data_IF_902850523745
#
_entry.id   IF_902850523745
#
_cell.length_a   1.000
_cell.length_b   1.000
_cell.length_c   1.000
_cell.angle_alpha   90.00
_cell.angle_beta   90.00
_cell.angle_gamma   90.00
#
_symmetry.space_group_name_H-M   'P 1'
#
loop_
_entity.id
_entity.type
_entity.pdbx_description
1 polymer ?
#
# COMPACT_ATOMS: atom_id res chain seq x y z
N UNK A 1 -3.97 28.39 19.12
CA UNK A 1 -3.19 27.63 17.97
C UNK A 1 -3.52 27.41 16.86
N UNK A 2 -2.89 27.94 16.16
CA UNK A 2 -3.80 27.55 14.86
C UNK A 2 -3.15 25.99 14.05
N UNK A 3 -3.58 25.23 14.04
CA UNK A 3 -3.30 23.66 13.68
C UNK A 3 -3.36 23.59 12.03
N UNK A 4 -2.14 23.60 11.06
CA UNK A 4 -3.18 23.66 9.41
C UNK A 4 -3.20 21.77 9.17
N UNK A 5 -4.49 21.64 8.21
CA UNK A 5 -4.38 20.43 8.01
C UNK A 5 -3.18 20.00 7.23
N UNK A 6 -2.88 20.31 6.30
CA UNK A 6 -1.61 20.69 5.32
C UNK A 6 -0.42 21.59 5.38
N UNK A 7 0.50 20.85 4.88
CA UNK A 7 1.51 21.49 4.55
C UNK A 7 2.38 22.19 3.38
N UNK A 8 1.39 21.14 2.30
CA UNK A 8 1.98 21.33 1.45
C UNK A 8 2.77 22.84 0.49
N UNK A 9 2.04 23.84 0.63
CA UNK A 9 2.67 25.20 0.04
C UNK A 9 3.84 25.67 0.76
N UNK A 10 4.12 25.30 1.94
CA UNK A 10 5.45 25.30 2.34
C UNK A 10 6.20 23.79 2.12
N UNK A 11 5.89 23.08 1.98
CA UNK A 11 6.64 22.06 1.48
C UNK A 11 7.26 22.36 0.04
N UNK A 12 6.21 22.80 -0.88
CA UNK A 12 6.69 22.84 -2.55
C UNK A 12 7.24 24.84 -2.56
N UNK A 13 6.59 24.91 -1.81
CA UNK A 13 6.34 26.57 -2.56
C UNK A 13 7.84 27.22 -2.64
N UNK A 14 8.73 26.77 -1.64
CA UNK A 14 10.58 27.31 -2.14
C UNK A 14 10.97 25.92 -2.10
N UNK A 15 11.37 25.14 -3.57
CA UNK A 15 11.82 23.97 -3.57
C UNK A 15 12.81 24.64 -5.10
N UNK A 16 13.88 25.58 -5.26
CA UNK A 16 14.62 25.76 -6.53
C UNK A 16 15.39 24.78 -7.30
N UNK A 17 15.84 23.80 -6.43
CA UNK A 17 16.52 22.18 -6.73
C UNK A 17 15.84 21.80 -7.43
N UNK A 18 14.44 21.12 -6.88
CA UNK A 18 13.64 20.77 -7.76
C UNK A 18 13.03 21.13 -9.16
N UNK A 19 12.65 22.47 -9.02
CA UNK A 19 12.71 23.21 -10.41
C UNK A 19 13.87 23.02 -11.50
N UNK A 20 14.90 23.01 -11.10
CA UNK A 20 16.07 22.94 -11.81
C UNK A 20 16.33 21.24 -11.99
N UNK A 21 15.48 20.75 -11.45
CA UNK A 21 16.34 19.03 -11.50
C UNK A 21 14.69 18.72 -12.79
N UNK A 22 13.81 19.26 -11.99
CA UNK A 22 12.88 18.94 -13.43
C UNK A 22 13.16 19.38 -14.87
N UNK A 23 13.41 21.20 -14.94
CA UNK A 23 13.97 21.73 -16.11
C UNK A 23 14.65 20.83 -16.65
N UNK A 24 15.97 20.15 -16.46
CA UNK A 24 16.95 19.18 -17.00
C UNK A 24 16.29 18.02 -17.08
N UNK A 25 15.40 17.52 -16.53
CA UNK A 25 14.55 16.01 -17.03
C UNK A 25 13.91 16.07 -18.30
N UNK A 26 13.45 17.51 -18.19
CA UNK A 26 12.27 17.89 -19.36
C UNK A 26 12.87 17.56 -20.78
N UNK A 27 14.32 18.06 -20.51
CA UNK A 27 14.91 18.61 -21.49
C UNK A 27 15.81 16.92 -22.45
N UNK A 28 15.46 15.80 -21.89
CA UNK A 28 15.73 14.92 -22.03
C UNK A 28 14.65 13.74 -23.17
N UNK A 29 13.67 14.16 -22.70
CA UNK A 29 12.55 13.63 -22.91
C UNK A 29 12.35 12.17 -23.01
N UNK A 30 13.03 11.49 -21.57
CA UNK A 30 12.85 10.42 -21.00
C UNK A 30 11.62 10.73 -20.34
N UNK A 31 10.32 10.60 -20.97
CA UNK A 31 8.75 10.57 -19.92
C UNK A 31 8.38 9.56 -19.54
N UNK A 32 8.82 8.21 -20.15
CA UNK A 32 7.76 6.72 -20.31
C UNK A 32 8.78 5.62 -20.05
N UNK A 33 8.69 5.00 -18.38
CA UNK A 33 9.45 3.96 -18.03
C UNK A 33 11.16 4.18 -18.11
N UNK A 34 11.10 5.48 -17.92
CA UNK A 34 12.96 5.58 -18.07
C UNK A 34 14.03 5.66 -16.95
N UNK A 35 14.82 6.76 -17.17
CA UNK A 35 15.89 6.12 -16.45
C UNK A 35 15.29 6.52 -14.63
N UNK A 36 15.22 7.90 -14.73
CA UNK A 36 14.72 7.99 -13.49
C UNK A 36 14.00 7.30 -12.88
N UNK A 37 12.44 6.52 -13.47
CA UNK A 37 11.72 5.43 -12.57
C UNK A 37 12.40 4.30 -12.22
N UNK A 38 13.58 3.86 -13.38
CA UNK A 38 14.46 2.58 -12.63
C UNK A 38 15.15 3.10 -11.36
N UNK A 39 15.75 4.42 -11.25
CA UNK A 39 16.89 4.67 -10.60
C UNK A 39 15.82 5.18 -9.42
N UNK A 40 14.37 5.41 -9.12
CA UNK A 40 13.67 5.17 -8.18
C UNK A 40 13.08 3.90 -7.40
N UNK A 41 12.76 3.13 -8.20
CA UNK A 41 12.44 1.94 -8.21
C UNK A 41 13.70 1.32 -7.03
N UNK A 42 15.01 1.10 -7.86
CA UNK A 42 15.90 0.23 -6.97
C UNK A 42 15.90 1.58 -5.61
N UNK A 43 16.33 2.16 -5.55
CA UNK A 43 16.04 3.48 -4.39
C UNK A 43 15.11 3.07 -3.44
N UNK A 44 14.03 2.74 -3.51
CA UNK A 44 12.79 2.74 -2.96
C UNK A 44 12.52 0.73 -2.62
N UNK A 45 12.78 -0.10 -3.45
CA UNK A 45 13.01 -1.41 -2.71
C UNK A 45 13.99 -1.46 -2.03
N UNK A 46 15.88 -0.72 -1.84
CA UNK A 46 16.17 -0.84 -1.05
C UNK A 46 16.05 -0.13 0.21
N UNK A 47 15.16 1.36 0.33
CA UNK A 47 14.55 1.52 1.60
C UNK A 47 13.89 0.65 2.39
N UNK A 48 13.00 0.28 1.96
CA UNK A 48 11.83 -0.49 2.08
C UNK A 48 12.16 -1.85 2.91
N UNK A 49 13.31 -2.50 1.85
CA UNK A 49 13.94 -3.64 2.07
C UNK A 49 13.28 -5.02 1.76
N UNK A 50 13.26 -5.08 0.30
CA UNK A 50 12.67 -5.72 -0.66
C UNK A 50 13.66 -5.99 -1.76
N UNK A 51 13.30 -6.60 -2.71
CA UNK A 51 14.18 -7.31 -3.61
C UNK A 51 13.90 -6.10 -4.59
N UNK A 52 12.12 -6.18 -5.30
CA UNK A 52 11.73 -5.53 -6.02
C UNK A 52 10.80 -4.29 -5.71
N UNK A 53 10.99 -3.07 -6.51
CA UNK A 53 9.89 -2.14 -6.31
C UNK A 53 9.79 -1.96 -7.97
N UNK A 54 8.07 -1.56 -7.93
CA UNK A 54 7.20 -1.38 -9.28
C UNK A 54 6.71 -0.04 -9.05
N UNK A 55 7.11 0.69 -9.99
CA UNK A 55 6.08 2.28 -9.96
C UNK A 55 4.73 2.10 -10.65
N UNK A 56 3.94 2.88 -10.56
CA UNK A 56 2.55 2.47 -11.00
C UNK A 56 1.69 3.46 -11.07
N UNK A 57 0.40 3.81 -11.54
CA UNK A 57 -0.19 5.14 -11.46
C UNK A 57 -0.21 5.94 -10.01
N UNK A 58 -1.24 4.78 -8.85
CA UNK A 58 -1.55 5.46 -7.53
C UNK A 58 -1.14 3.89 -6.75
N UNK A 59 -1.31 4.40 -5.57
CA UNK A 59 -1.69 3.42 -4.73
C UNK A 59 -2.80 2.56 -5.03
N UNK A 60 -4.13 2.83 -5.14
CA UNK A 60 -5.07 1.95 -5.66
C UNK A 60 -4.57 1.28 -7.08
N UNK A 61 -4.28 1.53 -7.72
CA UNK A 61 -3.33 0.71 -8.70
C UNK A 61 -2.66 -0.30 -8.03
N UNK A 62 -1.91 -0.14 -7.16
CA UNK A 62 -1.04 -0.88 -6.63
C UNK A 62 -1.43 -2.30 -6.14
N UNK A 63 -2.93 -1.80 -5.31
CA UNK A 63 -3.73 -2.73 -4.70
C UNK A 63 -4.32 -3.67 -5.65
N UNK A 64 -4.80 -2.66 -6.64
CA UNK A 64 -5.37 -3.42 -7.84
C UNK A 64 -4.69 -4.40 -8.91
N UNK A 65 -3.52 -3.68 -8.87
CA UNK A 65 -2.68 -4.62 -9.98
C UNK A 65 -2.45 -6.09 -9.04
N UNK A 66 -1.97 -5.77 -7.88
CA UNK A 66 -1.33 -6.97 -6.69
C UNK A 66 -2.49 -8.04 -6.98
N UNK A 67 -3.73 -7.67 -6.73
CA UNK A 67 -4.57 -8.74 -6.58
C UNK A 67 -5.06 -9.46 -8.18
N UNK A 68 -4.96 -8.64 -9.45
CA UNK A 68 -4.72 -8.99 -10.49
C UNK A 68 -4.01 -10.23 -10.89
N UNK A 69 -3.08 -10.12 -10.34
CA UNK A 69 -1.39 -10.37 -10.53
C UNK A 69 -1.88 -12.40 -9.64
N UNK A 70 -2.71 -11.78 -8.84
CA UNK A 70 -3.15 -13.29 -7.91
C UNK A 70 -4.01 -14.20 -8.22
N UNK A 71 -4.34 -13.46 -9.58
CA UNK A 71 -5.38 -13.74 -10.44
C UNK A 71 -7.27 -13.87 -9.99
N UNK A 72 -7.12 -12.94 -9.09
CA UNK A 72 -8.88 -12.33 -8.84
C UNK A 72 -9.63 -12.40 -9.56
N UNK A 73 -10.67 -12.80 -9.67
CA UNK A 73 -11.68 -12.69 -11.05
C UNK A 73 -13.37 -12.70 -10.12
N UNK A 74 -14.05 -11.88 -10.85
CA UNK A 74 -16.01 -11.61 -10.16
C UNK A 74 -15.99 -12.82 -9.34
N UNK A 75 -16.65 -12.31 -8.17
CA UNK A 75 -17.16 -13.84 -7.30
C UNK A 75 -16.05 -13.87 -6.07
N UNK A 76 -14.76 -14.05 -6.25
CA UNK A 76 -13.94 -14.25 -5.43
C UNK A 76 -14.06 -13.44 -3.87
N UNK A 77 -13.22 -13.88 -3.12
CA UNK A 77 -14.11 -13.01 -2.16
C UNK A 77 -12.67 -12.34 -0.90
N UNK A 78 -11.94 -11.04 -0.47
CA UNK A 78 -11.12 -10.57 -0.23
C UNK A 78 -11.36 -10.37 1.02
N UNK A 79 -10.72 -10.53 2.15
CA UNK A 79 -10.91 -10.19 3.45
C UNK A 79 -9.96 -8.61 3.85
N UNK A 80 -10.34 -7.49 3.87
CA UNK A 80 -9.93 -6.57 4.46
C UNK A 80 -10.79 -5.44 5.66
N UNK A 81 -10.09 -4.79 5.71
CA UNK A 81 -10.72 -3.94 7.34
C UNK A 81 -12.16 -3.17 6.99
N UNK A 82 -12.83 -3.21 8.06
CA UNK A 82 -13.63 -2.34 8.14
C UNK A 82 -13.17 -0.49 7.96
N UNK A 83 -12.34 -0.49 8.29
CA UNK A 83 -11.77 0.59 8.55
C UNK A 83 -10.94 0.98 7.79
N UNK A 84 -10.75 1.68 6.64
CA UNK A 84 -9.73 1.93 5.81
C UNK A 84 -10.29 2.58 4.57
N UNK A 85 -9.43 3.38 3.52
CA UNK A 85 -9.63 4.52 2.94
C UNK A 85 -10.40 3.67 1.57
N UNK A 86 -11.22 4.26 0.48
CA UNK A 86 -12.00 4.22 -0.02
C UNK A 86 -11.42 3.41 -1.37
N UNK A 87 -10.03 3.45 -1.23
CA UNK A 87 -9.31 2.50 -2.20
C UNK A 87 -9.07 1.61 -2.31
N UNK A 88 -8.50 0.56 -1.07
CA UNK A 88 -8.65 -0.61 -0.95
C UNK A 88 -10.05 -0.97 -1.19
N UNK A 89 -11.01 -0.83 -1.25
CA UNK A 89 -12.49 -1.38 -1.07
C UNK A 89 -12.55 -1.19 -2.60
N UNK A 90 -12.20 -0.37 -3.42
CA UNK A 90 -12.58 -0.01 -4.84
C UNK A 90 -11.89 -0.86 -5.82
N UNK A 91 -10.56 -0.89 -5.22
CA UNK A 91 -9.54 -1.64 -5.85
C UNK A 91 -9.97 -3.14 -6.02
N UNK A 92 -10.47 -3.93 -4.97
CA UNK A 92 -11.25 -5.07 -5.00
C UNK A 92 -12.64 -4.84 -5.79
N UNK A 93 -13.33 -3.70 -5.74
CA UNK A 93 -14.88 -4.05 -6.49
C UNK A 93 -14.55 -4.02 -8.36
N UNK A 94 -13.77 -3.29 -8.32
CA UNK A 94 -13.33 -3.14 -9.92
C UNK A 94 -12.66 -4.48 -10.79
N UNK A 95 -12.05 -5.35 -9.70
CA UNK A 95 -12.37 -6.86 -10.04
C UNK A 95 -13.66 -7.53 -10.16
N UNK A 96 -14.55 -7.31 -9.68
CA UNK A 96 -15.81 -7.36 -9.40
C UNK A 96 -15.49 -8.65 -8.08
N UNK A 97 -14.53 -8.80 -7.29
CA UNK A 97 -14.38 -9.43 -5.89
C UNK A 97 -15.01 -8.62 -5.29
N UNK A 98 -15.75 -9.53 -3.71
CA UNK A 98 -16.35 -9.44 -3.17
C UNK A 98 -15.22 -8.46 -1.96
N UNK A 99 -15.44 -7.64 -1.69
CA UNK A 99 -15.04 -7.19 0.22
C UNK A 99 -15.80 -8.24 1.35
N UNK A 100 -15.18 -8.83 2.00
CA UNK A 100 -15.30 -9.11 3.54
C UNK A 100 -14.60 -8.53 4.79
N UNK A 101 -15.46 -7.88 5.21
CA UNK A 101 -15.34 -6.69 5.94
C UNK A 101 -14.31 -7.89 8.16
N UNK A 102 -13.47 -7.15 8.56
CA UNK A 102 -13.24 -7.49 9.76
C UNK A 102 -13.64 -6.19 9.97
N UNK A 103 -13.34 -6.06 11.44
CA UNK A 103 -13.30 -4.89 12.73
C UNK A 103 -12.45 -4.38 12.74
N UNK A 104 -12.17 -3.37 13.69
CA UNK A 104 -11.06 -2.61 13.94
C UNK A 104 -10.30 -2.87 15.08
N UNK A 105 -9.32 -3.28 15.88
CA UNK A 105 -9.09 -3.06 16.64
C UNK A 105 -8.17 -1.81 17.33
N UNK A 106 -8.06 -1.61 18.72
CA UNK A 106 -7.83 -0.42 19.27
C UNK A 106 -6.76 0.59 18.68
N UNK A 107 -6.24 -0.24 17.59
CA UNK A 107 -4.96 0.47 17.05
C UNK A 107 -5.35 0.74 15.78
N UNK A 108 -7.21 1.29 15.73
CA UNK A 108 -7.70 1.10 13.89
C UNK A 108 -7.16 -0.05 13.04
N UNK A 109 -6.56 -0.74 13.33
CA UNK A 109 -6.04 -1.52 12.31
C UNK A 109 -6.84 -2.90 11.92
N UNK A 110 -6.82 -3.77 11.25
CA UNK A 110 -7.75 -5.11 11.05
C UNK A 110 -7.64 -5.78 12.36
N UNK A 111 -8.36 -5.98 12.98
CA UNK A 111 -9.13 -7.12 14.04
C UNK A 111 -8.63 -8.32 13.54
N UNK A 112 -7.66 -8.84 14.25
CA UNK A 112 -6.71 -10.35 13.42
C UNK A 112 -7.24 -11.86 13.91
N UNK A 113 -7.71 -11.24 15.06
CA UNK A 113 -8.62 -12.39 15.75
C UNK A 113 -10.02 -12.47 15.07
N UNK A 114 -10.34 -11.86 14.07
CA UNK A 114 -11.76 -12.25 13.76
C UNK A 114 -11.11 -12.69 12.18
N UNK A 115 -10.40 -12.92 11.41
CA UNK A 115 -9.85 -13.34 10.29
C UNK A 115 -10.32 -14.80 9.95
N UNK A 116 -9.92 -15.47 10.80
CA UNK A 116 -9.93 -16.65 10.32
C UNK A 116 -11.42 -17.01 10.38
N UNK A 117 -12.42 -16.91 11.33
CA UNK A 117 -14.09 -16.94 11.38
C UNK A 117 -14.69 -16.23 9.82
N UNK A 118 -14.29 -15.52 9.37
CA UNK A 118 -14.48 -15.09 7.54
C UNK A 118 -13.93 -16.05 6.66
N UNK A 119 -12.75 -16.24 6.65
CA UNK A 119 -12.57 -17.45 5.58
C UNK A 119 -13.14 -18.66 5.12
N UNK A 120 -13.76 -18.31 4.02
CA UNK A 120 -14.87 -19.28 3.07
C UNK A 120 -13.67 -20.13 2.19
N UNK A 121 -14.22 -20.66 1.90
CA UNK A 121 -13.76 -21.88 0.06
C UNK A 121 -13.46 -20.43 -0.85
N UNK A 122 -14.25 -19.42 -1.18
CA UNK A 122 -14.47 -17.97 -1.67
C UNK A 122 -13.25 -17.27 -1.57
N UNK A 123 -12.74 -17.32 -0.24
CA UNK A 123 -11.58 -16.42 0.01
C UNK A 123 -10.03 -16.58 -0.87
N UNK A 124 -9.78 -15.81 -1.40
CA UNK A 124 -8.92 -15.41 -2.42
C UNK A 124 -7.23 -14.44 -1.63
N UNK A 125 -7.90 -13.49 -1.30
CA UNK A 125 -6.27 -13.14 -0.62
C UNK A 125 -6.87 -12.52 1.15
N UNK A 126 -5.95 -11.54 1.26
CA UNK A 126 -6.50 -11.09 2.55
C UNK A 126 -5.42 -9.33 2.31
N UNK A 127 -6.16 -7.95 2.56
CA UNK A 127 -5.79 -6.74 2.12
C UNK A 127 -5.75 -5.96 3.88
N UNK A 128 -5.00 -6.69 4.54
CA UNK A 128 -4.61 -5.66 5.41
C UNK A 128 -4.54 -4.13 5.24
N UNK A 129 -4.69 -3.26 6.27
CA UNK A 129 -4.55 -2.15 5.56
C UNK A 129 -3.52 -1.70 7.37
N UNK A 130 -2.29 -0.74 7.26
CA UNK A 130 -1.31 -0.41 7.87
C UNK A 130 -2.23 1.14 8.44
N UNK A 131 -2.97 1.57 9.14
CA UNK A 131 -3.83 2.65 9.20
C UNK A 131 -2.88 3.76 9.95
N UNK A 132 -3.27 4.55 9.52
CA UNK A 132 -2.23 5.81 10.04
C UNK A 132 -0.57 5.98 11.04
N UNK A 133 -0.23 4.90 10.33
CA UNK A 133 0.96 4.18 10.39
C UNK A 133 1.81 3.08 11.32
N UNK A 134 0.08 2.89 12.38
CA UNK A 134 0.15 1.62 12.51
C UNK A 134 -0.30 0.37 11.68
N UNK A 135 0.81 -0.64 12.16
CA UNK A 135 0.95 -1.78 11.52
C UNK A 135 -0.01 -3.04 12.11
N UNK A 136 -0.85 -3.34 11.26
CA UNK A 136 -1.96 -5.07 11.54
C UNK A 136 -0.72 -5.93 12.29
N UNK A 137 -1.77 -6.33 12.97
CA UNK A 137 -0.27 -7.62 13.78
C UNK A 137 -0.44 -8.90 12.87
N UNK A 138 0.87 -8.60 12.10
CA UNK A 138 1.23 -8.90 10.86
C UNK A 138 2.03 -10.76 11.48
N UNK A 139 2.40 -10.63 12.48
CA UNK A 139 2.90 -12.11 12.87
C UNK A 139 1.42 -12.93 13.20
N UNK A 140 0.79 -12.53 13.43
CA UNK A 140 -0.61 -13.37 13.33
C UNK A 140 -1.59 -13.65 12.16
N UNK A 141 -1.43 -12.30 11.40
CA UNK A 141 -2.17 -12.71 10.32
C UNK A 141 -1.30 -14.10 9.52
N UNK A 142 0.06 -13.78 9.83
CA UNK A 142 0.83 -14.71 8.62
C UNK A 142 0.62 -15.86 9.69
N UNK A 143 0.67 -16.24 9.94
CA UNK A 143 -0.29 -17.58 10.91
C UNK A 143 -1.27 -17.89 10.33
N UNK A 144 -2.49 -17.58 10.09
CA UNK A 144 -3.37 -17.43 10.04
C UNK A 144 -3.57 -17.85 7.92
N UNK A 145 -3.42 -16.87 7.31
CA UNK A 145 -2.82 -16.93 5.92
C UNK A 145 -1.67 -18.05 5.57
N UNK A 146 -0.93 -18.70 6.11
CA UNK A 146 -0.30 -19.69 6.14
C UNK A 146 -1.49 -21.02 6.35
N UNK A 147 -1.39 -20.83 7.29
CA UNK A 147 -2.48 -22.04 7.91
C UNK A 147 -3.33 -22.61 7.04
N UNK A 148 -4.43 -21.61 5.79
CA UNK A 148 -4.96 -21.58 4.59
C UNK A 148 -4.91 -21.36 3.44
N UNK A 149 -3.41 -21.14 3.66
CA UNK A 149 -2.55 -21.15 2.08
C UNK A 149 -3.57 -19.86 1.38
N UNK A 150 -3.69 -18.25 2.21
CA UNK A 150 -4.12 -17.41 1.38
C UNK A 150 -3.18 -16.35 1.76
N UNK A 151 -2.75 -15.97 0.35
CA UNK A 151 -1.74 -14.82 -0.18
C UNK A 151 -2.48 -13.62 0.75
N UNK A 152 -1.38 -12.66 0.60
CA UNK A 152 -1.45 -11.18 1.44
C UNK A 152 -1.13 -10.31 1.09
N UNK A 153 -1.79 -8.91 0.77
CA UNK A 153 -1.41 -7.99 0.08
C UNK A 153 -1.66 -6.77 1.25
N UNK A 154 -0.50 -6.26 1.19
CA UNK A 154 -0.13 -4.94 2.48
C UNK A 154 -0.74 -3.97 1.94
N UNK A 155 -1.33 -3.11 2.29
CA UNK A 155 -1.92 -2.02 2.16
C UNK A 155 -1.49 -1.00 3.34
N UNK A 156 -0.04 -0.84 2.62
CA UNK A 156 1.20 0.18 3.04
C UNK A 156 1.22 1.58 3.14
N UNK A 157 0.31 2.02 2.52
CA UNK A 157 -0.32 3.54 1.69
C UNK A 157 0.20 4.43 2.48
N UNK A 158 -0.35 4.23 3.81
CA UNK A 158 0.26 5.52 5.55
C UNK A 158 1.34 5.32 6.34
N UNK A 159 2.02 3.89 5.87
CA UNK A 159 2.71 3.25 6.96
C UNK A 159 4.34 3.25 6.76
N UNK A 160 4.64 3.71 5.30
CA UNK A 160 6.10 3.93 4.98
C UNK A 160 7.10 4.02 6.10
N UNK A 161 7.83 3.14 6.29
CA UNK A 161 9.25 2.51 7.48
C UNK A 161 8.34 2.36 8.80
N UNK A 162 7.59 2.40 9.06
CA UNK A 162 6.51 1.47 9.98
C UNK A 162 7.01 0.59 9.97
N UNK A 163 7.52 -0.51 11.52
CA UNK A 163 7.84 -2.07 11.50
C UNK A 163 7.74 -2.44 13.00
N UNK A 164 7.42 -3.74 12.65
CA UNK A 164 7.12 -4.98 13.49
C UNK A 164 8.56 -5.76 13.57
N UNK A 165 8.98 -5.86 14.61
CA UNK A 165 10.46 -6.68 14.86
C UNK A 165 11.16 -6.52 13.77
N UNK A 166 11.80 -5.35 14.05
CA UNK A 166 12.90 -4.66 12.47
C UNK A 166 12.57 -4.98 10.92
N UNK A 167 11.56 -5.64 11.05
CA UNK A 167 10.53 -5.56 9.42
C UNK A 167 9.54 -4.78 9.22
N UNK A 168 9.81 -4.13 8.46
CA UNK A 168 9.00 -3.14 7.59
C UNK A 168 7.84 -3.43 7.12
N UNK A 169 6.83 -2.37 6.98
CA UNK A 169 5.34 -2.73 6.50
C UNK A 169 5.90 -2.79 4.57
N UNK A 170 5.11 -3.69 4.07
CA UNK A 170 4.97 -3.94 2.98
C UNK A 170 6.57 -4.88 3.02
N UNK A 171 6.54 -5.42 3.32
CA UNK A 171 7.79 -6.18 3.61
C UNK A 171 7.10 -8.09 4.05
N UNK A 172 6.05 -8.13 4.86
CA UNK A 172 5.79 -9.18 5.35
C UNK A 172 4.59 -10.14 4.61
N UNK A 173 4.72 -9.84 3.50
CA UNK A 173 3.59 -10.90 2.50
C UNK A 173 4.29 -10.99 0.99
N UNK A 174 3.19 -11.19 0.48
CA UNK A 174 3.63 -11.63 -1.35
C UNK A 174 3.64 -9.72 -1.86
N UNK A 175 2.75 -9.16 -1.50
CA UNK A 175 2.78 -7.82 -1.95
C UNK A 175 2.76 -6.93 -0.91
N UNK A 176 3.32 -5.64 -1.29
CA UNK A 176 3.21 -4.02 -0.54
C UNK A 176 2.96 -3.20 -1.05
N UNK A 177 1.64 -2.59 -1.12
CA UNK A 177 0.57 -1.57 -1.89
C UNK A 177 1.25 -0.01 -1.14
N UNK A 178 2.09 0.60 -2.04
CA UNK A 178 2.35 2.08 -1.38
C UNK A 178 1.52 3.48 -1.97
N UNK A 179 1.43 4.26 -1.33
CA UNK A 179 1.10 5.31 -1.86
C UNK A 179 1.95 6.86 -1.90
N UNK A 180 2.44 7.77 -2.85
CA UNK A 180 3.06 8.62 -2.48
C UNK A 180 2.20 10.10 -3.31
N UNK A 181 1.21 9.89 -2.98
CA UNK A 181 0.24 11.46 -2.54
C UNK A 181 0.47 12.18 -2.07
N UNK A 182 0.05 13.52 -2.65
CA UNK A 182 0.45 14.57 -1.80
C UNK A 182 0.51 14.78 -0.38
N UNK A 183 -0.56 14.12 0.42
CA UNK A 183 -0.85 14.10 1.44
C UNK A 183 0.11 12.51 2.32
N UNK A 184 0.92 11.91 1.77
CA UNK A 184 1.70 10.65 2.05
C UNK A 184 3.05 11.08 2.79
N UNK A 185 3.63 9.87 3.78
CA UNK A 185 5.00 10.36 4.25
C UNK A 185 6.13 10.60 3.27
N UNK A 186 6.45 10.13 2.25
CA UNK A 186 7.10 10.44 0.80
C UNK A 186 5.75 11.00 -0.24
N UNK A 187 6.09 11.98 -0.36
CA UNK A 187 4.80 12.83 -1.30
C UNK A 187 5.99 13.35 -2.37
N UNK A 188 4.40 13.26 -3.76
CA UNK A 188 4.90 13.73 -4.97
C UNK A 188 3.69 14.35 -5.31
N UNK A 189 3.68 15.16 -6.25
CA UNK A 189 2.45 15.70 -7.55
C UNK A 189 3.09 15.71 -8.74
#
# INVERSE_FOLDING_TARGET
MKVRYSYLSQQFGNCPDLWKELKTFVKTGDFTLGKPLKKFEKKFAKLIGTKYAVGVNSGTDAIKLSLKTLGIKPGDEIITAANTFVATVGAICELGAKPIFVDCDNSFCMDTSQVERKITKKTKAIVPVHFTGYMTNMIELNKIAKKYKIPIIEDACQSILASIENKNSGTWSDFGAFSLHPLKNINVW
#
